data_IF_596902405533
#
_entry.id   IF_596902405533
#
_cell.length_a   1.000
_cell.length_b   1.000
_cell.length_c   1.000
_cell.angle_alpha   90.00
_cell.angle_beta   90.00
_cell.angle_gamma   90.00
#
_symmetry.space_group_name_H-M   'P 1'
#
loop_
_entity.id
_entity.type
_entity.pdbx_description
1 polymer ?
#
# COMPACT_ATOMS: atom_id res chain seq x y z
N UNK A 1 13.54 -17.94 -25.13
CA UNK A 1 12.58 -17.96 -23.88
C UNK A 1 13.42 -16.68 -23.29
N UNK A 2 12.95 -15.46 -23.27
CA UNK A 2 13.25 -14.29 -22.58
C UNK A 2 13.51 -14.42 -21.27
N UNK A 3 14.27 -13.67 -20.31
CA UNK A 3 14.30 -13.37 -19.14
C UNK A 3 13.36 -13.28 -18.13
N UNK A 4 12.46 -12.61 -19.25
CA UNK A 4 10.85 -12.17 -18.29
C UNK A 4 9.78 -13.08 -18.88
N UNK A 5 10.03 -13.83 -20.26
CA UNK A 5 8.76 -14.97 -19.77
C UNK A 5 9.46 -15.87 -18.83
N UNK A 6 10.58 -16.59 -18.03
CA UNK A 6 10.79 -17.06 -17.24
C UNK A 6 10.67 -16.70 -15.95
N UNK A 7 10.09 -15.16 -15.62
CA UNK A 7 9.65 -14.54 -15.13
C UNK A 7 8.62 -14.62 -14.56
N UNK A 8 7.55 -14.19 -15.98
CA UNK A 8 5.74 -14.63 -15.92
C UNK A 8 5.62 -15.56 -15.40
N UNK A 9 7.07 -17.22 -16.18
CA UNK A 9 6.35 -18.44 -15.56
C UNK A 9 6.88 -18.85 -14.67
N UNK A 10 7.70 -18.81 -14.02
CA UNK A 10 7.91 -18.54 -12.65
C UNK A 10 6.56 -18.06 -11.41
N UNK A 11 6.38 -16.56 -11.38
CA UNK A 11 4.89 -16.28 -11.06
C UNK A 11 3.89 -16.91 -11.01
N UNK A 12 3.52 -17.12 -12.40
CA UNK A 12 2.19 -17.94 -12.78
C UNK A 12 2.49 -19.94 -12.30
N UNK A 13 3.80 -20.26 -11.76
CA UNK A 13 3.95 -21.34 -10.75
C UNK A 13 3.48 -20.68 -9.59
N UNK A 14 4.31 -19.87 -9.09
CA UNK A 14 3.92 -19.54 -7.94
C UNK A 14 2.46 -19.55 -7.66
N UNK A 15 1.37 -18.63 -8.38
CA UNK A 15 0.08 -18.41 -8.25
C UNK A 15 -0.46 -19.97 -8.14
N UNK A 16 -0.35 -20.64 -9.14
CA UNK A 16 -1.10 -22.02 -9.51
C UNK A 16 -0.88 -22.74 -8.03
N UNK A 17 0.31 -22.83 -7.34
CA UNK A 17 0.73 -23.47 -6.26
C UNK A 17 0.14 -22.85 -5.23
N UNK A 18 0.22 -21.38 -5.03
CA UNK A 18 -0.81 -21.05 -3.52
C UNK A 18 -2.49 -21.28 -3.89
N UNK A 19 -2.57 -21.24 -5.12
CA UNK A 19 -4.42 -22.03 -5.46
C UNK A 19 -4.64 -23.09 -5.19
N UNK A 20 -3.21 -24.17 -5.00
CA UNK A 20 -3.47 -25.71 -5.08
C UNK A 20 -3.54 -25.46 -3.00
N UNK A 21 -2.57 -24.96 -2.68
CA UNK A 21 -2.53 -24.48 -1.32
C UNK A 21 -3.94 -24.00 -0.51
N UNK A 22 -4.77 -23.05 -1.06
CA UNK A 22 -5.92 -22.49 -0.50
C UNK A 22 -7.17 -23.22 -0.77
N UNK A 23 -7.12 -24.05 -1.96
CA UNK A 23 -8.05 -25.46 -2.25
C UNK A 23 -8.10 -26.31 -1.28
N UNK A 24 -6.91 -26.68 -0.86
CA UNK A 24 -6.69 -27.90 0.06
C UNK A 24 -6.79 -27.21 1.22
N UNK A 25 -6.72 -26.01 2.14
CA UNK A 25 -7.26 -25.35 3.09
C UNK A 25 -8.68 -25.48 3.38
N UNK A 26 -9.03 -25.11 2.15
CA UNK A 26 -10.78 -25.05 1.93
C UNK A 26 -11.34 -26.23 1.84
N UNK A 27 -10.91 -27.49 1.30
CA UNK A 27 -11.03 -29.12 1.65
C UNK A 27 -11.24 -29.67 3.13
N UNK A 28 -10.22 -28.66 3.90
CA UNK A 28 -10.10 -29.09 5.13
C UNK A 28 -10.78 -28.83 5.86
N UNK A 29 -11.08 -27.26 5.94
CA UNK A 29 -12.25 -26.57 6.44
C UNK A 29 -13.67 -27.41 6.83
N UNK A 30 -14.12 -27.41 5.21
CA UNK A 30 -15.44 -28.11 5.10
C UNK A 30 -15.43 -29.70 5.90
N UNK A 31 -13.98 -30.39 5.65
CA UNK A 31 -14.20 -31.60 6.36
C UNK A 31 -14.25 -31.26 8.36
N UNK A 32 -13.96 -30.40 8.66
CA UNK A 32 -13.70 -30.10 10.24
C UNK A 32 -15.58 -29.44 10.64
N UNK A 33 -15.79 -28.45 9.19
CA UNK A 33 -17.36 -28.35 9.74
C UNK A 33 -18.47 -29.60 9.39
N UNK A 34 -18.09 -30.43 8.49
CA UNK A 34 -18.80 -31.37 8.48
C UNK A 34 -18.63 -32.80 9.50
N UNK A 35 -17.53 -32.54 9.94
CA UNK A 35 -17.07 -33.64 11.30
C UNK A 35 -17.96 -32.85 12.59
N UNK A 36 -17.71 -31.84 13.14
CA UNK A 36 -19.03 -30.44 14.27
C UNK A 36 -19.91 -31.05 13.70
N UNK A 37 -20.79 -30.95 12.52
CA UNK A 37 -22.63 -31.07 12.46
C UNK A 37 -22.34 -32.43 12.91
N UNK A 38 -21.35 -33.69 12.10
CA UNK A 38 -22.08 -35.00 12.95
C UNK A 38 -21.97 -35.66 14.31
N UNK A 39 -20.70 -34.73 15.04
CA UNK A 39 -20.54 -34.48 16.30
C UNK A 39 -22.27 -34.03 16.91
N UNK A 40 -22.38 -32.90 16.32
CA UNK A 40 -23.98 -31.66 16.87
C UNK A 40 -25.16 -32.72 16.60
N UNK A 41 -24.69 -33.78 15.56
CA UNK A 41 -26.37 -34.83 15.00
C UNK A 41 -25.93 -35.79 16.04
N UNK A 42 -24.98 -36.47 16.30
CA UNK A 42 -24.72 -37.49 17.17
C UNK A 42 -25.65 -37.30 18.96
N UNK A 43 -24.73 -35.81 19.14
CA UNK A 43 -25.32 -35.15 20.26
C UNK A 43 -26.93 -34.80 20.61
N UNK A 44 -27.19 -34.37 19.83
CA UNK A 44 -29.02 -34.15 19.88
C UNK A 44 -29.64 -35.71 19.92
N UNK A 45 -29.15 -36.93 18.74
CA UNK A 45 -29.74 -38.52 18.82
C UNK A 45 -29.56 -39.02 20.35
N UNK A 46 -28.29 -38.58 21.35
CA UNK A 46 -27.99 -39.08 22.22
C UNK A 46 -28.99 -38.76 23.44
N UNK A 47 -29.20 -36.74 23.21
CA UNK A 47 -29.89 -36.40 24.13
C UNK A 47 -31.33 -36.59 24.20
N UNK A 48 -32.07 -37.09 22.97
CA UNK A 48 -33.19 -37.03 22.88
C UNK A 48 -33.77 -38.72 23.33
N UNK A 49 -33.47 -39.44 24.60
CA UNK A 49 -33.69 -40.32 24.87
C UNK A 49 -33.88 -40.31 26.59
N UNK A 50 -34.68 -38.86 27.08
CA UNK A 50 -35.21 -39.05 28.53
C UNK A 50 -35.65 -37.60 28.11
N UNK A 51 -37.29 -38.44 28.25
CA UNK A 51 -38.63 -37.81 28.70
C UNK A 51 -39.05 -39.01 29.24
N UNK A 52 -39.65 -38.86 30.65
CA UNK A 52 -40.29 -39.39 30.97
C UNK A 52 -40.60 -38.44 32.66
N UNK A 53 -41.60 -37.84 32.50
CA UNK A 53 -43.05 -37.54 33.71
C UNK A 53 -42.72 -36.83 34.72
N UNK A 54 -43.30 -36.20 35.14
CA UNK A 54 -43.92 -35.57 36.17
C UNK A 54 -45.04 -34.57 35.12
N UNK A 55 -46.40 -34.77 35.62
CA UNK A 55 -47.55 -34.11 36.20
C UNK A 55 -47.63 -33.28 37.68
N UNK A 56 -47.33 -31.79 37.28
CA UNK A 56 -47.37 -30.86 38.60
C UNK A 56 -48.18 -29.89 38.35
N UNK A 57 -49.73 -30.06 38.38
CA UNK A 57 -50.88 -28.50 37.99
C UNK A 57 -50.91 -27.67 38.92
N UNK A 58 -50.33 -26.08 38.29
CA UNK A 58 -50.58 -24.55 38.99
C UNK A 58 -51.14 -23.75 38.17
N UNK A 59 -52.08 -23.28 37.99
CA UNK A 59 -52.41 -22.13 37.36
C UNK A 59 -52.03 -20.57 38.10
N UNK A 60 -51.35 -20.44 37.32
CA UNK A 60 -50.67 -18.96 37.21
C UNK A 60 -51.05 -17.91 36.22
N UNK A 61 -51.61 -16.48 36.70
CA UNK A 61 -52.69 -15.65 36.04
C UNK A 61 -51.83 -15.20 34.79
N UNK A 62 -52.48 -14.53 33.82
CA UNK A 62 -51.97 -13.67 33.36
C UNK A 62 -51.65 -12.00 33.49
N UNK A 63 -50.23 -11.89 33.58
CA UNK A 63 -50.27 -10.89 33.66
C UNK A 63 -49.44 -10.02 32.48
N UNK A 64 -49.95 -9.36 31.73
CA UNK A 64 -49.40 -8.82 30.57
C UNK A 64 -48.73 -7.49 31.06
N UNK A 65 -47.48 -7.24 31.18
CA UNK A 65 -46.49 -6.28 31.08
C UNK A 65 -46.26 -6.33 29.98
N UNK A 66 -47.27 -5.45 29.16
CA UNK A 66 -46.35 -4.47 27.90
C UNK A 66 -45.30 -3.46 28.27
N UNK A 67 -44.03 -4.17 28.31
CA UNK A 67 -42.90 -3.69 28.27
C UNK A 67 -42.61 -3.36 26.96
N UNK A 68 -42.10 -2.42 26.31
CA UNK A 68 -40.90 -2.14 25.14
C UNK A 68 -39.80 -2.60 25.57
N UNK A 69 -38.94 -3.55 25.00
CA UNK A 69 -37.94 -4.02 25.30
C UNK A 69 -37.01 -2.70 24.91
N UNK A 70 -36.16 -1.87 25.71
CA UNK A 70 -35.19 -0.79 25.66
C UNK A 70 -34.58 -1.19 24.27
N UNK A 71 -35.08 0.10 22.81
CA UNK A 71 -33.87 -0.24 22.04
C UNK A 71 -32.57 0.17 22.77
N UNK A 72 -31.58 -0.65 22.50
CA UNK A 72 -30.00 -0.53 22.38
C UNK A 72 -30.22 0.32 21.26
N UNK A 73 -29.81 1.99 22.16
CA UNK A 73 -29.18 3.28 21.41
C UNK A 73 -27.55 2.59 20.73
N UNK A 74 -27.71 2.24 19.58
CA UNK A 74 -25.83 2.19 19.14
C UNK A 74 -25.46 3.31 19.33
N UNK A 75 -24.13 3.36 19.94
CA UNK A 75 -23.13 3.86 20.60
C UNK A 75 -22.86 4.77 19.39
N UNK A 76 -22.93 5.61 18.64
CA UNK A 76 -22.62 6.40 17.62
C UNK A 76 -21.32 6.54 17.74
N UNK A 77 -20.45 5.82 17.43
CA UNK A 77 -19.48 6.65 17.65
C UNK A 77 -18.71 7.90 16.89
N UNK A 78 -18.26 8.71 17.47
CA UNK A 78 -18.12 10.03 16.91
C UNK A 78 -16.94 9.97 15.58
N UNK A 79 -17.17 10.51 14.68
CA UNK A 79 -16.56 10.84 12.78
C UNK A 79 -14.96 10.89 13.50
N UNK A 80 -14.39 9.93 12.61
CA UNK A 80 -13.15 9.92 12.85
C UNK A 80 -12.35 10.52 11.82
N UNK A 81 -11.43 11.17 11.60
CA UNK A 81 -10.71 11.72 10.46
C UNK A 81 -9.20 11.28 10.44
N UNK A 82 -8.82 11.30 8.99
CA UNK A 82 -7.50 10.21 8.98
C UNK A 82 -6.99 11.64 7.65
N UNK A 83 -5.47 11.95 8.03
CA UNK A 83 -4.82 12.07 6.64
C UNK A 83 -3.13 11.78 5.97
N UNK A 84 -3.51 10.98 4.76
CA UNK A 84 -2.76 10.23 4.64
C UNK A 84 -1.70 10.93 3.23
N UNK A 85 -0.61 10.68 3.75
CA UNK A 85 0.07 11.48 2.63
C UNK A 85 0.85 10.29 2.14
N UNK A 86 1.13 10.27 0.48
CA UNK A 86 1.87 9.48 -0.27
C UNK A 86 2.40 10.28 -1.35
N UNK A 87 3.72 9.55 -1.39
CA UNK A 87 4.70 10.18 -2.60
C UNK A 87 5.41 9.26 -3.08
N UNK A 88 6.43 9.50 -4.16
CA UNK A 88 6.87 8.73 -5.14
C UNK A 88 8.14 8.00 -4.89
N UNK A 89 8.49 7.57 -5.80
CA UNK A 89 9.54 6.49 -5.57
C UNK A 89 10.51 6.71 -4.92
N UNK A 90 11.23 5.83 -3.67
CA UNK A 90 12.20 6.15 -2.62
C UNK A 90 13.47 4.93 -2.94
N UNK A 91 14.45 5.44 -4.05
CA UNK A 91 15.70 4.47 -4.06
C UNK A 91 16.50 5.24 -2.52
N UNK A 92 16.63 4.08 -2.09
CA UNK A 92 17.41 4.04 -0.69
C UNK A 92 18.50 3.59 -0.80
N UNK A 93 19.63 3.81 -1.56
CA UNK A 93 20.97 3.43 -1.69
C UNK A 93 21.56 4.07 -3.08
N UNK A 94 22.43 3.07 -3.66
CA UNK A 94 22.67 3.18 -4.97
C UNK A 94 23.43 1.83 -5.85
N UNK A 95 23.64 2.14 -7.20
CA UNK A 95 23.99 1.45 -8.68
C UNK A 95 25.52 0.94 -7.98
N UNK A 96 26.35 -0.01 -7.69
CA UNK A 96 27.66 -0.09 -7.40
C UNK A 96 28.24 0.60 -8.68
N UNK A 97 28.02 0.53 -9.91
CA UNK A 97 28.51 1.13 -11.48
C UNK A 97 28.48 2.82 -11.01
N UNK A 98 27.86 3.53 -10.12
CA UNK A 98 27.62 5.23 -10.05
C UNK A 98 29.06 5.25 -9.54
N UNK A 99 29.00 6.78 -9.26
CA UNK A 99 30.22 7.58 -9.01
C UNK A 99 29.73 7.36 -7.30
N UNK A 100 30.42 6.56 -6.23
CA UNK A 100 30.43 6.61 -5.18
C UNK A 100 30.18 7.78 -4.04
N UNK A 101 31.29 8.93 -4.53
CA UNK A 101 31.55 10.35 -4.25
C UNK A 101 30.54 11.07 -4.32
N UNK A 102 29.26 10.89 -5.08
CA UNK A 102 28.61 11.69 -5.51
C UNK A 102 26.68 10.93 -5.59
N UNK A 103 27.12 9.57 -4.52
CA UNK A 103 26.18 8.89 -4.39
C UNK A 103 25.13 9.43 -2.94
N UNK A 104 23.83 9.10 -2.64
CA UNK A 104 23.17 8.37 -1.97
C UNK A 104 24.01 8.14 -0.25
N UNK A 105 24.32 7.12 -0.33
CA UNK A 105 25.35 6.43 0.48
C UNK A 105 26.59 7.52 1.09
N UNK A 106 27.03 8.15 0.25
CA UNK A 106 28.26 9.37 0.51
C UNK A 106 28.02 10.56 1.16
N UNK A 107 26.19 10.94 1.10
CA UNK A 107 25.31 11.87 1.83
C UNK A 107 24.93 11.52 2.92
N UNK A 108 24.56 9.97 2.88
CA UNK A 108 24.22 9.42 4.25
C UNK A 108 25.60 9.52 5.34
N UNK A 109 26.65 8.77 4.87
CA UNK A 109 27.92 8.83 5.27
C UNK A 109 28.45 10.45 6.26
N UNK A 110 27.72 11.54 5.43
CA UNK A 110 28.17 12.84 5.73
C UNK A 110 27.66 13.59 6.68
N UNK A 111 26.27 13.40 6.60
CA UNK A 111 25.22 13.83 6.94
C UNK A 111 24.36 13.44 7.99
N UNK A 112 24.21 12.22 8.03
CA UNK A 112 23.21 10.94 8.42
C UNK A 112 21.47 11.03 8.30
N UNK A 113 20.86 10.10 9.03
CA UNK A 113 19.39 10.07 8.15
C UNK A 113 19.29 11.14 8.41
N UNK A 114 18.81 12.11 9.04
CA UNK A 114 17.80 12.91 8.72
C UNK A 114 18.12 14.09 8.07
N UNK A 115 19.01 14.21 7.44
CA UNK A 115 19.48 15.22 6.48
C UNK A 115 18.53 15.01 5.51
N UNK A 116 17.94 13.45 4.75
CA UNK A 116 17.17 13.39 3.43
C UNK A 116 16.14 14.02 3.28
N UNK A 117 14.91 13.43 4.61
CA UNK A 117 13.31 14.61 4.77
C UNK A 117 13.07 15.18 5.66
N UNK A 118 14.51 16.13 6.18
CA UNK A 118 14.32 17.21 6.84
C UNK A 118 13.52 17.96 6.40
N UNK A 119 13.19 18.69 4.97
CA UNK A 119 12.44 19.19 4.75
C UNK A 119 11.34 19.41 4.27
N UNK A 120 11.05 17.65 4.74
CA UNK A 120 9.38 17.40 4.31
C UNK A 120 9.13 16.96 5.74
N UNK A 121 9.78 16.49 6.86
CA UNK A 121 9.64 16.43 8.16
C UNK A 121 7.96 17.12 8.55
N UNK A 122 8.23 18.01 8.65
CA UNK A 122 6.99 18.93 9.44
C UNK A 122 5.92 18.37 8.54
N UNK A 123 5.80 17.84 7.21
CA UNK A 123 4.60 17.77 6.29
C UNK A 123 3.98 16.38 7.03
N UNK A 124 4.93 15.26 6.97
CA UNK A 124 4.55 14.00 7.52
C UNK A 124 4.79 13.78 9.09
N UNK A 125 4.89 14.52 9.93
CA UNK A 125 4.57 14.85 11.53
C UNK A 125 3.55 15.42 11.98
N UNK A 126 2.66 15.77 10.64
CA UNK A 126 1.37 16.56 10.67
C UNK A 126 0.31 15.46 10.25
N UNK A 127 0.58 14.90 9.29
CA UNK A 127 -0.39 13.40 9.15
C UNK A 127 -0.46 12.32 9.81
N UNK A 128 -1.11 11.39 9.89
CA UNK A 128 -1.44 10.04 10.56
C UNK A 128 -0.77 9.18 9.92
N UNK A 129 -0.72 9.00 8.56
CA UNK A 129 0.12 8.08 7.66
C UNK A 129 0.76 8.61 6.70
N UNK A 130 1.69 8.05 5.94
CA UNK A 130 3.15 8.66 5.20
C UNK A 130 3.16 7.07 4.92
N UNK A 131 2.85 7.18 3.51
CA UNK A 131 3.22 5.93 2.41
C UNK A 131 4.29 5.99 1.27
N UNK A 132 5.18 5.34 1.35
CA UNK A 132 6.43 5.50 -0.03
C UNK A 132 6.69 4.51 -0.57
N UNK A 133 6.97 4.30 -1.71
CA UNK A 133 7.50 3.47 -2.99
C UNK A 133 8.80 2.79 -2.42
N UNK A 134 9.26 2.05 -1.67
CA UNK A 134 10.73 1.65 -1.67
C UNK A 134 11.07 0.65 -2.75
N UNK A 135 11.83 1.57 -3.59
CA UNK A 135 12.20 0.46 -5.02
C UNK A 135 13.90 0.82 -4.89
N UNK A 136 14.27 -0.34 -4.59
CA UNK A 136 15.22 -0.89 -4.16
C UNK A 136 15.34 -1.93 -2.58
N UNK A 137 16.81 -2.40 -2.64
CA UNK A 137 16.58 -3.44 -1.54
C UNK A 137 17.91 -2.75 -0.51
N UNK A 138 17.03 -2.95 1.11
CA UNK A 138 18.01 -2.77 1.62
C UNK A 138 18.68 -4.29 2.62
N UNK A 139 20.39 -4.48 2.34
CA UNK A 139 20.49 -5.65 2.27
C UNK A 139 22.29 -5.36 2.15
N UNK A 140 23.15 -6.53 3.29
CA UNK A 140 24.09 -6.56 3.15
C UNK A 140 25.10 -7.65 1.94
N UNK A 141 23.91 -8.10 1.30
CA UNK A 141 23.95 -9.10 0.21
C UNK A 141 24.89 -8.95 -0.90
N UNK A 142 25.77 -9.70 -1.82
CA UNK A 142 26.30 -9.65 -2.59
C UNK A 142 25.87 -9.79 -4.53
N UNK A 143 24.94 -10.75 -3.84
CA UNK A 143 24.02 -11.38 -5.07
C UNK A 143 23.44 -10.51 -5.89
N UNK A 144 24.08 -9.45 -6.68
CA UNK A 144 23.35 -8.29 -7.33
C UNK A 144 22.96 -9.44 -8.88
N UNK A 145 21.49 -9.03 -9.39
CA UNK A 145 21.15 -9.56 -10.37
C UNK A 145 21.78 -8.94 -11.46
N UNK A 146 21.75 -9.53 -12.71
CA UNK A 146 22.35 -9.32 -13.78
C UNK A 146 21.66 -8.17 -14.97
N UNK A 147 21.41 -7.23 -14.56
CA UNK A 147 20.52 -6.14 -14.60
C UNK A 147 21.64 -4.56 -15.32
N UNK A 148 20.54 -3.62 -15.82
CA UNK A 148 21.50 -2.16 -16.34
C UNK A 148 21.90 -1.88 -14.78
N UNK A 149 20.56 -1.59 -13.91
CA UNK A 149 20.82 -1.05 -12.64
C UNK A 149 20.03 -1.91 -11.87
N UNK A 150 20.92 -2.18 -10.88
CA UNK A 150 20.54 -2.62 -9.26
C UNK A 150 21.10 -1.96 -8.54
N UNK A 151 20.10 -1.33 -7.39
CA UNK A 151 20.11 -0.61 -6.36
C UNK A 151 20.22 -0.93 -4.79
N UNK A 152 20.93 -0.55 -3.75
CA UNK A 152 21.17 -1.37 -2.60
C UNK A 152 21.70 -0.25 -1.85
N UNK A 153 20.79 0.10 -0.29
CA UNK A 153 22.04 0.22 0.44
C UNK A 153 21.39 -0.62 1.81
N UNK A 154 22.62 -0.11 2.72
CA UNK A 154 22.69 -0.56 4.37
C UNK A 154 21.10 -1.37 4.60
N UNK A 155 20.82 -1.90 5.92
CA UNK A 155 19.72 -1.68 6.57
C UNK A 155 19.92 -0.44 7.22
N UNK A 156 20.82 -0.36 7.92
CA UNK A 156 20.09 1.40 8.43
C UNK A 156 19.54 2.44 7.82
N UNK A 157 19.81 2.28 6.56
CA UNK A 157 19.17 3.45 6.06
C UNK A 157 17.49 3.72 5.75
N UNK A 158 16.84 2.53 6.66
CA UNK A 158 15.47 2.68 7.51
C UNK A 158 15.40 3.82 7.73
N UNK A 159 15.91 4.17 8.58
CA UNK A 159 16.52 5.42 9.45
C UNK A 159 16.31 6.45 8.60
N UNK A 160 16.19 6.56 7.67
CA UNK A 160 15.82 7.61 6.38
C UNK A 160 14.34 8.05 6.94
N UNK A 161 13.47 6.92 6.99
CA UNK A 161 12.25 7.00 6.77
C UNK A 161 11.78 6.96 8.31
N UNK A 162 12.34 6.65 8.90
CA UNK A 162 11.42 6.80 10.80
C UNK A 162 12.09 8.37 10.76
N UNK A 163 13.34 8.53 10.62
CA UNK A 163 13.44 10.27 10.94
C UNK A 163 12.57 11.09 9.86
N UNK A 164 12.36 10.72 9.17
CA UNK A 164 11.56 11.94 8.54
C UNK A 164 9.55 11.34 8.88
N UNK A 165 9.30 10.11 9.50
CA UNK A 165 7.86 10.39 10.11
C UNK A 165 7.21 9.63 8.31
N UNK A 166 7.80 7.93 8.25
CA UNK A 166 7.61 7.53 7.16
C UNK A 166 6.99 5.73 8.13
N UNK A 167 5.87 5.41 7.81
CA UNK A 167 5.22 4.53 8.63
C UNK A 167 4.79 3.38 7.82
N UNK A 168 4.49 3.14 6.52
CA UNK A 168 4.54 1.99 5.54
C UNK A 168 5.39 2.36 4.12
N UNK A 169 5.77 1.50 3.55
CA UNK A 169 6.56 1.09 2.12
C UNK A 169 5.95 -0.24 1.22
N UNK A 170 5.37 0.12 0.07
CA UNK A 170 5.02 -0.79 -0.74
C UNK A 170 6.72 -1.00 -1.35
N UNK A 171 6.75 -2.50 -1.35
CA UNK A 171 7.60 -3.35 -2.08
C UNK A 171 7.87 -3.60 -3.41
N UNK A 172 5.94 -3.74 -4.18
CA UNK A 172 5.86 -4.54 -5.12
C UNK A 172 6.51 -3.50 -6.34
N UNK A 173 7.48 -3.73 -6.82
CA UNK A 173 8.57 -3.25 -7.90
C UNK A 173 9.52 -3.34 -8.45
N UNK A 174 9.98 -3.22 -9.78
CA UNK A 174 11.20 -4.02 -9.93
C UNK A 174 12.64 -4.13 -10.04
N UNK A 175 12.77 -3.33 -8.55
CA UNK A 175 13.94 -3.34 -8.04
C UNK A 175 14.26 -4.00 -6.44
N UNK A 176 13.04 -4.31 -5.82
CA UNK A 176 13.03 -5.18 -4.76
C UNK A 176 13.77 -6.65 -4.72
N UNK A 177 14.28 -7.04 -5.69
CA UNK A 177 14.76 -8.03 -5.87
C UNK A 177 16.05 -8.25 -6.78
N UNK A 178 16.70 -6.57 -6.36
CA UNK A 178 17.69 -6.18 -6.92
C UNK A 178 19.04 -7.34 -7.12
N UNK A 179 19.37 -7.73 -5.96
CA UNK A 179 19.96 -8.40 -4.85
C UNK A 179 19.27 -10.03 -4.92
N UNK A 180 18.46 -10.59 -5.20
CA UNK A 180 17.60 -11.94 -5.08
C UNK A 180 16.65 -12.00 -3.93
N UNK A 181 16.53 -13.14 -3.50
CA UNK A 181 15.44 -13.25 -2.47
C UNK A 181 15.95 -12.93 -1.25
N UNK A 182 17.30 -12.95 -0.71
CA UNK A 182 17.92 -12.60 0.24
C UNK A 182 18.09 -10.89 0.33
N UNK A 183 17.99 -10.27 -0.40
CA UNK A 183 17.91 -9.00 -0.55
C UNK A 183 16.69 -8.24 0.02
N UNK A 184 14.98 -8.95 -0.91
CA UNK A 184 13.93 -9.31 -0.35
C UNK A 184 13.79 -9.00 1.31
N UNK A 185 14.10 -10.37 1.44
CA UNK A 185 13.83 -10.78 2.45
C UNK A 185 14.70 -9.87 3.66
N UNK A 186 16.16 -9.07 3.66
CA UNK A 186 16.76 -8.24 4.80
C UNK A 186 16.13 -7.15 4.56
N UNK A 187 15.26 -6.77 3.40
CA UNK A 187 14.45 -5.31 3.21
C UNK A 187 13.51 -5.33 4.00
N UNK A 188 12.22 -6.47 4.40
CA UNK A 188 11.13 -6.87 4.82
C UNK A 188 11.65 -6.68 6.22
N UNK A 189 12.61 -7.56 6.43
CA UNK A 189 13.08 -7.60 7.82
C UNK A 189 13.40 -5.80 8.63
N UNK A 190 14.92 -5.70 8.03
CA UNK A 190 15.27 -4.07 8.30
C UNK A 190 14.33 -2.83 8.59
N UNK A 191 13.13 -2.93 7.64
CA UNK A 191 11.87 -1.95 7.34
C UNK A 191 10.99 -2.72 9.22
N UNK A 192 10.28 -3.48 9.18
CA UNK A 192 9.71 -4.16 9.94
C UNK A 192 10.57 -3.96 11.83
N UNK A 193 11.72 -4.01 11.57
CA UNK A 193 12.50 -3.64 12.84
C UNK A 193 12.63 -2.77 13.23
N UNK A 194 12.23 -1.26 12.08
CA UNK A 194 12.69 -0.28 12.50
C UNK A 194 11.48 0.53 12.62
N UNK A 195 10.32 -0.19 12.49
CA UNK A 195 8.52 0.07 12.74
C UNK A 195 8.09 0.24 11.75
N UNK A 196 8.55 0.00 10.60
CA UNK A 196 7.78 0.49 9.37
C UNK A 196 7.04 -0.58 8.50
N UNK A 197 5.67 -0.36 8.00
CA UNK A 197 4.96 -1.87 8.08
C UNK A 197 5.01 -2.20 6.38
N UNK A 198 5.56 -2.88 5.92
CA UNK A 198 5.90 -3.43 4.38
C UNK A 198 4.17 -4.09 3.75
N UNK A 199 4.19 -3.54 2.63
CA UNK A 199 3.24 -4.57 1.95
C UNK A 199 3.75 -4.78 0.47
N UNK A 200 2.97 -5.42 -0.15
CA UNK A 200 3.06 -5.72 -1.83
C UNK A 200 3.25 -6.97 -2.42
N UNK A 201 2.91 -7.52 -3.31
CA UNK A 201 2.31 -8.64 -3.83
C UNK A 201 1.38 -9.34 -3.02
N UNK A 202 1.62 -10.89 -2.46
CA UNK A 202 0.95 -11.38 -1.54
C UNK A 202 0.95 -10.69 -0.17
N UNK A 203 1.62 -9.71 0.44
CA UNK A 203 1.71 -9.12 1.68
C UNK A 203 1.11 -8.23 1.38
N UNK A 204 -0.36 -8.83 2.53
CA UNK A 204 -1.41 -6.85 2.59
C UNK A 204 -0.70 -6.62 4.34
N UNK A 205 -1.36 -5.43 4.50
CA UNK A 205 -1.67 -4.61 5.52
C UNK A 205 -3.04 -3.79 6.16
N UNK A 206 -2.68 -4.19 7.13
CA UNK A 206 -4.46 -3.51 7.83
C UNK A 206 -3.39 -2.55 9.17
N UNK A 207 -3.98 -1.51 8.78
CA UNK A 207 -3.14 -0.18 9.80
C UNK A 207 -4.40 0.02 11.09
N UNK A 208 -4.56 0.00 12.44
CA UNK A 208 -5.13 1.21 12.95
C UNK A 208 -4.29 2.55 13.01
N UNK A 209 -5.21 3.72 12.43
CA UNK A 209 -4.79 5.01 12.38
C UNK A 209 -5.49 5.60 12.91
N UNK A 210 -5.10 6.38 14.32
CA UNK A 210 -6.09 7.24 15.07
C UNK A 210 -7.78 6.66 15.26
N UNK A 211 -7.96 4.84 15.18
CA UNK A 211 -9.03 4.17 15.30
C UNK A 211 -9.54 4.09 13.70
N UNK A 212 -9.17 4.51 12.48
CA UNK A 212 -9.84 4.06 11.23
C UNK A 212 -8.61 3.02 10.88
N UNK A 213 -9.11 2.00 10.16
CA UNK A 213 -8.44 0.66 10.28
C UNK A 213 -8.22 0.98 8.61
N UNK A 214 -7.03 1.27 8.03
CA UNK A 214 -6.42 1.17 6.90
C UNK A 214 -5.61 0.51 6.22
N UNK A 215 -6.52 -0.32 5.29
CA UNK A 215 -5.95 -1.72 4.19
C UNK A 215 -4.77 -1.28 3.26
N UNK A 216 -3.62 -1.92 3.27
CA UNK A 216 -2.48 -1.72 2.33
C UNK A 216 -2.38 -2.93 1.11
N UNK A 217 -2.25 -2.39 -0.16
CA UNK A 217 -2.48 -3.53 -1.10
C UNK A 217 -0.98 -2.96 -1.82
N UNK A 218 -0.47 -4.00 -2.35
CA UNK A 218 0.89 -3.62 -3.32
C UNK A 218 0.93 -4.15 -4.80
N UNK A 219 0.83 -3.68 -5.88
CA UNK A 219 0.69 -4.21 -7.21
C UNK A 219 2.09 -4.23 -7.79
N UNK A 220 2.43 -5.03 -8.74
CA UNK A 220 3.43 -4.47 -9.44
C UNK A 220 2.75 -5.47 -11.38
N UNK A 221 2.80 -4.47 -12.09
CA UNK A 221 1.92 -4.71 -12.88
C UNK A 221 3.41 -5.18 -14.28
N UNK A 222 4.81 -4.16 -14.70
CA UNK A 222 5.37 -4.83 -15.40
C UNK A 222 5.99 -6.18 -15.61
N UNK A 223 5.59 -7.21 -15.05
CA UNK A 223 5.92 -8.39 -14.39
C UNK A 223 5.39 -8.98 -15.26
N UNK A 224 3.76 -8.97 -15.05
CA UNK A 224 2.39 -9.64 -15.36
C UNK A 224 1.39 -9.06 -16.33
N UNK A 225 1.70 -7.16 -16.83
CA UNK A 225 0.82 -6.74 -17.37
C UNK A 225 -0.53 -7.11 -16.40
N UNK A 226 -2.00 -7.18 -17.58
CA UNK A 226 -3.33 -7.31 -16.80
C UNK A 226 -3.43 -8.67 -16.10
N UNK A 227 -2.54 -9.36 -16.20
CA UNK A 227 -2.69 -10.73 -14.87
C UNK A 227 -2.66 -10.82 -13.75
N UNK A 228 -1.85 -9.32 -13.37
CA UNK A 228 -1.58 -8.91 -11.29
C UNK A 228 -3.29 -8.56 -11.32
N UNK A 229 -4.25 -8.10 -12.62
CA UNK A 229 -5.64 -8.35 -11.72
C UNK A 229 -6.41 -8.73 -10.43
N UNK A 230 -6.14 -10.27 -10.91
CA UNK A 230 -6.82 -11.42 -10.19
C UNK A 230 -6.14 -11.24 -8.86
N UNK A 231 -4.83 -11.19 -8.66
CA UNK A 231 -3.79 -11.12 -6.83
C UNK A 231 -4.59 -9.66 -6.43
N UNK A 232 -4.46 -8.33 -7.16
CA UNK A 232 -4.84 -7.19 -6.58
C UNK A 232 -6.16 -6.86 -6.37
N UNK A 233 -7.58 -7.90 -6.59
CA UNK A 233 -8.76 -8.49 -6.66
C UNK A 233 -8.89 -8.90 -4.97
N UNK A 234 -8.37 -10.09 -5.35
CA UNK A 234 -7.75 -11.49 -4.21
C UNK A 234 -7.46 -10.46 -2.87
N UNK A 235 -6.05 -9.42 -2.47
CA UNK A 235 -5.69 -8.83 -1.80
C UNK A 235 -6.59 -7.59 -1.44
N UNK A 236 -7.21 -7.16 -2.41
CA UNK A 236 -8.54 -5.99 -1.58
C UNK A 236 -9.02 -6.67 -0.74
N UNK A 237 -9.96 -7.67 -0.90
CA UNK A 237 -10.94 -8.38 -0.53
C UNK A 237 -10.42 -8.81 0.94
N UNK A 238 -9.24 -9.03 0.97
CA UNK A 238 -8.22 -9.72 1.94
C UNK A 238 -8.18 -8.66 3.57
N UNK A 239 -7.62 -7.24 2.80
CA UNK A 239 -8.05 -6.39 4.14
C UNK A 239 -9.12 -6.15 4.19
N UNK A 240 -10.27 -5.81 3.42
CA UNK A 240 -11.66 -5.47 3.92
C UNK A 240 -12.00 -7.01 4.40
N UNK A 241 -11.83 -8.01 4.54
CA UNK A 241 -12.48 -9.09 5.24
C UNK A 241 -11.75 -8.72 7.11
N UNK A 242 -10.32 -8.25 6.94
CA UNK A 242 -9.72 -8.11 8.03
C UNK A 242 -10.27 -7.00 8.75
N UNK A 243 -11.60 -6.10 8.20
CA UNK A 243 -12.05 -5.15 8.90
C UNK A 243 -11.64 -3.72 8.03
N UNK A 244 -10.75 -3.66 7.18
CA UNK A 244 -10.85 -2.41 6.67
C UNK A 244 -11.51 -1.47 6.15
N UNK A 245 -11.80 -0.17 6.51
CA UNK A 245 -12.35 0.78 6.15
C UNK A 245 -12.25 1.90 5.36
N UNK A 246 -10.82 2.09 5.07
CA UNK A 246 -10.11 2.60 3.78
C UNK A 246 -9.46 1.54 3.35
N UNK A 247 -9.14 1.63 1.72
CA UNK A 247 -8.59 0.44 1.08
C UNK A 247 -7.10 1.37 0.35
N UNK A 248 -6.28 1.52 0.00
CA UNK A 248 -5.11 2.11 -0.82
C UNK A 248 -4.09 1.18 -1.39
N UNK A 249 -4.70 1.49 -2.78
CA UNK A 249 -3.65 0.31 -3.61
C UNK A 249 -2.97 0.84 -4.65
N UNK A 250 -1.49 0.94 -4.18
CA UNK A 250 0.04 0.72 -4.77
C UNK A 250 0.28 0.50 -5.61
N UNK A 251 0.72 0.68 -7.19
CA UNK A 251 0.97 0.15 -7.94
C UNK A 251 2.50 0.66 -8.55
N UNK A 252 2.82 -0.56 -8.87
CA UNK A 252 4.54 0.20 -9.83
C UNK A 252 4.27 -0.59 -11.22
N UNK A 253 4.12 0.44 -12.29
CA UNK A 253 3.03 0.14 -13.28
C UNK A 253 3.46 1.08 -14.88
N UNK A 254 3.31 1.14 -15.86
CA UNK A 254 3.40 2.14 -17.09
C UNK A 254 4.65 1.96 -17.78
N UNK A 255 5.42 3.05 -18.17
CA UNK A 255 6.29 3.58 -18.92
C UNK A 255 7.29 4.85 -18.41
N UNK A 256 8.30 4.19 -18.05
CA UNK A 256 9.39 5.64 -17.96
C UNK A 256 9.00 6.82 -18.56
N UNK A 257 9.19 8.05 -18.24
CA UNK A 257 9.67 9.35 -18.64
C UNK A 257 8.49 9.26 -19.52
N UNK A 258 7.21 9.01 -19.35
CA UNK A 258 5.91 9.01 -19.91
C UNK A 258 4.61 9.76 -19.13
N UNK A 259 4.53 11.13 -19.21
CA UNK A 259 3.30 11.38 -18.74
C UNK A 259 2.15 11.48 -18.56
N UNK A 260 1.63 10.58 -19.48
CA UNK A 260 0.13 10.55 -19.28
C UNK A 260 0.19 8.75 -18.95
N UNK A 261 -0.50 8.24 -18.41
CA UNK A 261 -0.79 6.99 -18.17
C UNK A 261 -1.80 6.08 -19.55
N UNK A 262 -1.16 4.91 -19.80
CA UNK A 262 -1.43 3.84 -20.79
C UNK A 262 -2.65 3.28 -20.53
N UNK A 263 -3.05 2.19 -21.28
CA UNK A 263 -4.56 2.10 -21.42
C UNK A 263 -4.77 0.40 -20.34
N UNK A 264 -3.71 0.09 -19.77
CA UNK A 264 -3.52 -0.84 -18.89
C UNK A 264 -3.25 0.01 -17.30
N UNK A 265 -2.73 0.99 -17.14
CA UNK A 265 -2.48 1.61 -16.09
C UNK A 265 -4.29 2.00 -15.65
N UNK A 266 -4.79 2.46 -16.68
CA UNK A 266 -6.25 3.03 -16.71
C UNK A 266 -7.30 1.57 -15.57
N UNK A 267 -6.69 0.65 -16.89
CA UNK A 267 -7.92 -0.39 -16.78
C UNK A 267 -7.72 -0.85 -15.48
N UNK A 268 -6.52 -1.14 -14.87
CA UNK A 268 -5.94 -1.79 -13.20
C UNK A 268 -6.61 -0.70 -12.19
N UNK A 269 -6.85 0.56 -12.67
CA UNK A 269 -7.22 1.81 -11.48
C UNK A 269 -8.78 1.32 -11.67
N UNK A 270 -9.26 1.67 -12.96
CA UNK A 270 -10.39 1.39 -12.54
C UNK A 270 -10.82 -0.06 -12.03
N UNK A 271 -10.28 -0.74 -12.42
CA UNK A 271 -10.62 -2.09 -11.72
C UNK A 271 -10.25 -2.15 -10.25
N UNK A 272 -9.54 -1.92 -9.86
CA UNK A 272 -9.05 -1.59 -8.38
C UNK A 272 -10.28 -0.87 -7.58
N UNK A 273 -10.57 0.56 -8.09
CA UNK A 273 -11.43 1.15 -7.23
C UNK A 273 -13.28 0.40 -7.44
N UNK A 274 -13.58 -0.30 -8.47
CA UNK A 274 -14.52 -0.96 -8.71
C UNK A 274 -14.63 -2.55 -7.78
N UNK A 275 -13.63 -2.77 -7.43
CA UNK A 275 -13.28 -3.63 -6.70
C UNK A 275 -13.04 -3.59 -5.24
N UNK A 276 -13.35 -2.27 -4.23
CA UNK A 276 -13.18 -1.55 -3.01
C UNK A 276 -12.03 -0.91 -2.58
N UNK A 277 -10.85 -0.06 -3.76
CA UNK A 277 -9.93 0.31 -3.49
C UNK A 277 -10.54 1.92 -3.24
N UNK A 278 -10.38 2.75 -1.92
CA UNK A 278 -10.87 4.32 -1.66
C UNK A 278 -9.84 5.19 -2.80
N UNK A 279 -8.41 4.94 -2.70
CA UNK A 279 -7.17 5.23 -2.96
C UNK A 279 -6.48 4.34 -4.09
N UNK A 280 -5.67 5.03 -4.82
CA UNK A 280 -4.77 4.45 -5.92
C UNK A 280 -3.61 5.01 -6.17
N UNK A 281 -2.59 4.55 -5.99
CA UNK A 281 -1.11 5.29 -6.12
C UNK A 281 -0.48 4.65 -6.96
N UNK A 282 0.10 5.69 -8.17
CA UNK A 282 1.23 5.04 -8.90
C UNK A 282 2.41 5.32 -9.22
N UNK A 283 3.30 4.54 -9.10
CA UNK A 283 5.05 4.30 -9.23
C UNK A 283 5.33 3.79 -10.60
N UNK A 284 6.76 3.96 -10.58
CA UNK A 284 7.95 3.82 -11.71
C UNK A 284 8.03 4.34 -13.19
N UNK A 285 6.82 5.17 -13.32
CA UNK A 285 7.49 6.67 -14.70
C UNK A 285 8.51 7.63 -14.21
N UNK A 286 8.48 7.28 -13.32
CA UNK A 286 9.66 8.50 -12.31
C UNK A 286 9.50 10.19 -12.98
N UNK A 287 8.44 10.19 -13.47
CA UNK A 287 7.61 11.39 -14.21
C UNK A 287 6.35 11.76 -12.99
N UNK A 288 5.82 12.94 -12.86
CA UNK A 288 4.35 13.64 -12.59
C UNK A 288 3.09 12.22 -13.37
N UNK A 289 2.74 11.96 -13.39
CA UNK A 289 1.10 11.39 -14.52
C UNK A 289 0.28 12.47 -13.71
N UNK A 290 -0.39 12.33 -14.58
CA UNK A 290 -2.57 12.89 -14.30
C UNK A 290 -2.91 12.13 -12.94
N UNK A 291 -3.68 13.38 -12.30
CA UNK A 291 -5.00 12.39 -11.18
C UNK A 291 -6.34 12.42 -11.53
N UNK A 292 -7.19 11.68 -11.71
CA UNK A 292 -8.09 10.75 -12.14
C UNK A 292 -9.25 10.96 -11.21
N UNK A 293 -10.50 11.88 -10.90
CA UNK A 293 -11.75 11.46 -9.64
C UNK A 293 -12.45 10.32 -10.97
N UNK A 294 -12.71 8.87 -10.38
CA UNK A 294 -13.28 7.82 -11.19
C UNK A 294 -14.46 7.20 -10.01
N UNK A 295 -15.37 7.56 -9.75
CA UNK A 295 -16.50 7.16 -9.54
C UNK A 295 -16.61 7.90 -7.64
N UNK A 296 -16.03 9.13 -7.71
CA UNK A 296 -15.77 10.06 -6.09
C UNK A 296 -14.59 9.02 -5.59
N UNK A 297 -13.68 8.50 -6.30
CA UNK A 297 -12.93 8.20 -5.64
C UNK A 297 -11.28 8.74 -6.53
N UNK A 298 -9.77 8.76 -5.85
CA UNK A 298 -8.61 9.42 -6.45
C UNK A 298 -8.25 8.33 -7.07
N UNK A 299 -7.37 8.64 -8.56
CA UNK A 299 -6.04 7.85 -8.88
C UNK A 299 -4.94 8.32 -9.03
N UNK A 300 -3.85 8.78 -8.53
CA UNK A 300 -2.66 9.17 -8.55
C UNK A 300 -1.97 8.27 -9.53
N UNK A 301 -2.03 8.74 -11.05
CA UNK A 301 -1.12 7.64 -11.58
C UNK A 301 0.25 7.23 -11.63
N UNK A 302 0.47 8.19 -11.24
CA UNK A 302 2.13 8.50 -11.14
C UNK A 302 2.41 9.69 -10.11
N UNK A 303 3.57 9.78 -8.64
CA UNK A 303 3.69 10.47 -8.23
C UNK A 303 5.14 11.05 -8.49
N UNK A 304 6.03 10.66 -9.32
CA UNK A 304 7.39 11.18 -9.62
C UNK A 304 8.87 9.78 -9.10
N UNK A 305 9.74 10.66 -8.95
CA UNK A 305 10.68 10.71 -7.61
C UNK A 305 10.36 10.92 -6.22
N UNK A 306 11.05 10.33 -5.49
CA UNK A 306 11.29 11.19 -4.07
C UNK A 306 12.50 11.23 -3.74
N UNK A 307 12.60 10.78 -2.61
CA UNK A 307 14.22 10.75 -2.21
C UNK A 307 15.07 9.26 -2.57
N UNK A 308 15.35 10.09 -4.10
CA UNK A 308 15.60 8.99 -5.29
C UNK A 308 17.44 9.06 -5.58
N UNK A 309 17.67 7.59 -4.56
CA UNK A 309 19.33 7.46 -5.00
C UNK A 309 19.85 6.85 -6.40
N UNK A 310 19.45 6.92 -7.53
CA UNK A 310 18.76 6.28 -8.64
C UNK A 310 19.73 7.18 -9.47
N UNK A 311 20.20 8.29 -9.23
CA UNK A 311 20.51 9.78 -9.98
C UNK A 311 21.29 10.94 -9.15
N UNK A 312 22.82 10.48 -9.70
CA UNK A 312 22.85 12.35 -8.59
C UNK A 312 22.83 13.19 -9.70
N UNK A 313 22.23 13.20 -10.87
CA UNK A 313 20.88 13.91 -11.41
C UNK A 313 20.20 14.34 -12.78
N UNK A 314 19.15 13.75 -11.91
CA UNK A 314 17.94 13.44 -12.63
C UNK A 314 17.56 14.11 -13.73
N UNK A 315 16.93 13.45 -14.78
CA UNK A 315 16.69 14.74 -16.11
C UNK A 315 15.35 15.47 -15.63
N UNK A 316 14.16 14.40 -14.82
CA UNK A 316 13.15 15.42 -14.22
C UNK A 316 13.18 15.49 -12.54
N UNK A 317 13.18 16.81 -11.86
CA UNK A 317 13.27 16.62 -10.73
C UNK A 317 11.24 16.77 -9.90
N UNK A 318 10.99 17.14 -10.59
CA UNK A 318 9.41 17.32 -10.16
C UNK A 318 8.79 15.92 -9.97
N UNK A 319 8.43 16.33 -8.83
CA UNK A 319 7.80 15.33 -7.69
C UNK A 319 5.89 16.00 -6.80
N UNK A 320 5.58 15.19 -6.38
CA UNK A 320 4.63 15.99 -5.33
C UNK A 320 4.32 15.45 -4.14
N UNK A 321 4.05 15.89 -3.39
CA UNK A 321 3.38 14.86 -1.62
C UNK A 321 1.90 15.21 -2.07
N UNK A 322 1.23 13.80 -2.50
CA UNK A 322 -0.10 13.61 -2.27
C UNK A 322 -0.70 13.48 -1.21
N UNK A 323 -1.55 14.73 -0.29
CA UNK A 323 -2.76 13.91 0.73
C UNK A 323 -3.93 14.03 0.05
N UNK A 324 -4.43 12.87 1.51
CA UNK A 324 -6.21 12.57 1.27
C UNK A 324 -6.49 12.65 2.74
N UNK A 325 -7.31 13.65 2.89
CA UNK A 325 -8.30 13.23 4.77
C UNK A 325 -9.27 12.30 3.98
N UNK A 326 -9.60 11.06 4.71
CA UNK A 326 -10.56 10.55 4.91
C UNK A 326 -11.11 10.63 6.59
N UNK A 327 -12.81 10.61 6.12
CA UNK A 327 -13.80 10.38 7.74
C UNK A 327 -14.14 9.60 7.27
N UNK A 328 -14.20 8.65 8.76
CA UNK A 328 -15.20 7.35 8.84
C UNK A 328 -16.44 7.74 9.82
N UNK A 329 -17.61 7.40 9.85
CA UNK A 329 -18.46 8.16 10.52
C UNK A 329 -19.67 6.62 10.50
N UNK A 330 -20.28 5.92 11.62
CA UNK A 330 -20.54 4.62 12.00
C UNK A 330 -20.13 3.72 11.19
N UNK A 331 -18.52 3.94 11.03
CA UNK A 331 -17.46 2.54 10.71
C UNK A 331 -17.90 2.50 9.58
N UNK A 332 -18.11 3.49 8.57
CA UNK A 332 -18.27 3.86 6.73
C UNK A 332 -17.70 4.69 7.04
N UNK A 333 -17.20 4.62 5.21
CA UNK A 333 -16.02 5.84 4.77
C UNK A 333 -17.16 6.70 4.31
N UNK A 334 -16.89 8.12 4.81
CA UNK A 334 -17.72 9.46 4.24
C UNK A 334 -17.04 9.99 3.12
N UNK A 335 -17.92 9.93 1.60
CA UNK A 335 -16.84 10.78 0.32
C UNK A 335 -17.28 12.32 0.57
N UNK A 336 -16.31 12.49 1.15
CA UNK A 336 -15.82 14.07 1.24
C UNK A 336 -14.51 14.33 0.18
N UNK A 337 -13.59 13.45 -0.13
CA UNK A 337 -12.87 13.42 -1.31
C UNK A 337 -12.20 14.70 -1.11
N UNK A 338 -11.29 14.93 0.54
CA UNK A 338 -10.51 16.28 0.37
C UNK A 338 -9.30 15.84 0.47
N UNK A 339 -8.60 16.55 -0.75
CA UNK A 339 -7.08 16.37 -1.10
C UNK A 339 -5.92 17.55 -1.03
N UNK A 340 -4.87 16.99 -0.60
CA UNK A 340 -3.77 18.46 -0.92
C UNK A 340 -2.40 18.30 -1.87
N UNK A 341 -2.58 18.79 -2.59
CA UNK A 341 -1.25 18.49 -3.54
C UNK A 341 -0.17 19.51 -2.79
N UNK A 342 1.20 19.20 -2.98
CA UNK A 342 2.19 19.70 -2.23
C UNK A 342 3.16 19.50 -3.06
N UNK A 343 3.40 20.02 -4.26
CA UNK A 343 4.65 20.04 -5.59
C UNK A 343 6.13 20.20 -4.50
N UNK A 344 6.79 19.54 -5.42
CA UNK A 344 8.03 19.03 -4.42
C UNK A 344 9.07 19.00 -5.89
N UNK A 345 10.38 19.42 -5.07
CA UNK A 345 11.22 18.93 -6.10
C UNK A 345 12.42 17.37 -5.66
N UNK A 346 12.57 16.50 -6.23
CA UNK A 346 13.70 15.51 -5.19
C UNK A 346 14.66 16.23 -5.06
N UNK A 347 15.04 17.03 -5.08
CA UNK A 347 16.50 17.70 -4.44
C UNK A 347 16.11 19.44 -4.02
N UNK A 348 16.38 19.94 -2.68
CA UNK A 348 16.71 21.28 -2.47
C UNK A 348 17.97 22.03 -3.69
N UNK A 349 18.65 21.24 -4.05
CA UNK A 349 19.75 21.21 -5.43
C UNK A 349 19.34 22.13 -6.74
N UNK A 350 19.45 22.83 -7.05
CA UNK A 350 18.88 23.41 -8.43
C UNK A 350 19.32 22.38 -9.64
N UNK A 351 21.01 22.14 -10.09
CA UNK A 351 21.91 21.73 -10.86
C UNK A 351 22.28 20.47 -10.48
N UNK A 352 21.75 20.09 -9.72
CA UNK A 352 22.59 18.49 -9.03
C UNK A 352 21.01 18.17 -8.12
N UNK A 353 21.47 16.46 -7.50
CA UNK A 353 20.76 15.67 -6.79
C UNK A 353 21.26 15.67 -5.54
N UNK A 354 21.11 16.06 -4.19
CA UNK A 354 21.22 16.41 -2.90
C UNK A 354 20.37 15.39 -2.15
N UNK A 355 19.35 14.43 -2.69
CA UNK A 355 18.82 13.56 -2.16
C UNK A 355 17.68 13.60 -0.76
N UNK A 356 17.28 15.63 -1.16
CA UNK A 356 16.80 16.52 0.19
C UNK A 356 15.00 16.86 -0.85
N UNK A 357 14.03 15.70 -0.86
CA UNK A 357 12.91 16.25 -1.48
C UNK A 357 12.50 17.28 -0.51
N UNK A 358 11.93 18.55 -1.88
CA UNK A 358 11.79 19.49 -0.65
C UNK A 358 10.33 20.60 -1.46
N UNK A 359 9.34 21.08 -0.33
CA UNK A 359 8.60 21.50 -1.03
C UNK A 359 8.83 22.59 -1.68
N UNK A 360 8.24 23.14 -3.00
CA UNK A 360 8.10 24.18 -4.07
C UNK A 360 6.92 25.69 -3.50
N UNK A 361 8.18 26.94 -3.60
CA UNK A 361 6.89 27.98 -3.74
C UNK A 361 6.56 28.43 -4.89
N UNK A 362 5.70 29.34 -4.78
CA UNK A 362 5.83 30.44 -5.74
C UNK A 362 5.40 29.97 -7.27
N UNK A 363 6.47 30.17 -8.31
CA UNK A 363 6.16 30.21 -9.70
C UNK A 363 6.22 28.62 -9.97
N UNK A 364 7.34 27.82 -9.31
CA UNK A 364 7.71 26.69 -9.64
C UNK A 364 6.54 25.93 -9.17
N UNK A 365 6.12 26.02 -7.76
CA UNK A 365 4.64 25.38 -7.38
C UNK A 365 3.47 26.02 -8.14
N UNK A 366 3.13 26.85 -9.28
CA UNK A 366 2.43 26.85 -9.80
C UNK A 366 2.42 25.87 -11.27
N UNK A 367 3.75 26.40 -11.50
CA UNK A 367 4.22 25.83 -12.42
C UNK A 367 3.91 23.87 -12.79
N UNK A 368 4.46 23.41 -11.84
CA UNK A 368 3.82 21.74 -11.23
C UNK A 368 2.16 21.60 -11.11
N UNK A 369 1.60 22.60 -10.49
CA UNK A 369 0.13 22.33 -10.38
C UNK A 369 -0.56 21.87 -11.74
N UNK A 370 0.07 23.38 -12.75
CA UNK A 370 -0.53 23.44 -13.84
C UNK A 370 -0.18 22.20 -14.92
N UNK A 371 1.35 21.51 -14.81
CA UNK A 371 1.44 20.14 -15.37
C UNK A 371 0.57 19.11 -14.79
N UNK A 372 0.02 18.97 -14.02
CA UNK A 372 -0.28 17.96 -13.36
C UNK A 372 -1.92 18.16 -13.56
N UNK A 373 -2.56 19.35 -13.85
CA UNK A 373 -3.75 19.32 -14.21
C UNK A 373 -3.93 19.36 -16.05
N UNK A 374 -2.61 19.81 -17.05
CA UNK A 374 -2.39 19.46 -18.03
C UNK A 374 -2.52 18.14 -18.21
N UNK A 375 -1.82 17.29 -17.83
CA UNK A 375 -1.60 15.68 -17.66
C UNK A 375 -2.81 15.01 -17.05
N UNK A 376 -3.94 15.60 -16.16
CA UNK A 376 -4.90 14.96 -16.03
C UNK A 376 -6.37 15.34 -17.16
N UNK A 377 -5.72 16.15 -17.88
CA UNK A 377 -6.93 16.53 -18.86
C UNK A 377 -7.23 15.80 -20.02
N UNK A 378 -8.34 14.66 -19.89
CA UNK A 378 -8.63 13.45 -20.46
C UNK A 378 -8.69 12.69 -20.05
N UNK A 379 -8.83 12.35 -18.67
CA UNK A 379 -8.41 11.51 -17.98
C UNK A 379 -10.10 10.96 -17.36
N UNK A 380 -10.64 12.23 -17.51
CA UNK A 380 -12.51 12.29 -17.31
C UNK A 380 -13.35 11.64 -17.88
#
# INVERSE_FOLDING_TARGET
>A
MTREERRRLQMKRRLRKRRLVIAAMIGVLLCIVLAIAGIVVLVRTLAGNKEETTKGNQQARDLTISGEAPQEEEETQPPASITVSAVGDCILGTDVNFNQDKSLNAYYNSNGAAYFLQNVKSIFEADDLTIVNMEGTLTESNDRRDKEFAFKGPGEFTQILTSGGVEAANLANNHIHDYGEQGYTDTINYMEQAGITTFGYERTAVLDVNGVKVGLVGTYELALGMDCEAEMIENIKAVENEGAQVVIVSFHWGQEKVNYPDDNQKALAHSAIDNGADLVLGHHPHVLQGIEEYKGKNIVYSLGNFCYGGSSNPVGKDTMIFQQTFTVENGELVEDNVTNIIPCSVSSASDYNNYQPTPLDGSEKERILQAIEEYSSGLQ
#
